data_IF_755444049370
#
_entry.id   IF_755444049370
#
_cell.length_a   1.000
_cell.length_b   1.000
_cell.length_c   1.000
_cell.angle_alpha   90.00
_cell.angle_beta   90.00
_cell.angle_gamma   90.00
#
_symmetry.space_group_name_H-M   'P 1'
#
loop_
_entity.id
_entity.type
_entity.pdbx_description
1 polymer ?
#
# COMPACT_ATOMS: atom_id res chain seq x y z
N UNK A 1 17.34 2.07 30.19
CA UNK A 1 15.90 1.79 30.14
C UNK A 1 15.61 1.28 29.32
N UNK A 2 14.80 0.15 29.80
CA UNK A 2 14.44 -1.67 28.77
C UNK A 2 13.76 -0.96 27.86
N UNK A 3 14.24 -1.50 26.34
CA UNK A 3 13.20 -1.72 25.32
C UNK A 3 11.65 -1.80 25.38
N UNK A 4 11.06 -0.93 24.13
CA UNK A 4 9.92 -1.74 24.02
C UNK A 4 9.68 -2.13 22.25
N UNK A 5 9.65 -3.15 21.68
CA UNK A 5 9.43 -3.87 20.24
C UNK A 5 8.13 -3.23 20.45
N UNK A 6 7.85 -2.50 19.62
CA UNK A 6 6.34 -2.03 18.93
C UNK A 6 6.39 -2.67 17.97
N UNK A 7 5.61 -4.49 18.04
CA UNK A 7 5.11 -5.20 16.72
C UNK A 7 3.71 -4.35 16.74
N UNK A 8 3.81 -3.69 15.64
CA UNK A 8 2.61 -3.61 15.02
C UNK A 8 2.09 -5.13 14.20
N UNK A 9 0.81 -5.19 14.66
CA UNK A 9 -0.15 -6.43 14.73
C UNK A 9 -0.31 -6.27 13.37
N UNK A 10 0.34 -6.81 12.57
CA UNK A 10 -0.18 -7.18 11.04
C UNK A 10 -1.31 -8.10 11.03
N UNK A 11 -2.90 -7.64 10.60
CA UNK A 11 -3.57 -8.56 10.77
C UNK A 11 -3.26 -9.71 9.65
N UNK A 12 -3.41 -10.71 10.44
CA UNK A 12 -3.10 -12.26 9.77
C UNK A 12 -4.31 -12.29 8.58
N UNK A 13 -5.74 -11.99 9.34
CA UNK A 13 -6.58 -11.83 8.14
C UNK A 13 -6.33 -11.36 6.90
N UNK A 14 -5.58 -9.99 6.40
CA UNK A 14 -5.04 -10.02 5.24
C UNK A 14 -3.40 -10.80 4.25
N UNK A 15 -3.31 -11.29 4.94
CA UNK A 15 -3.01 -12.57 4.40
C UNK A 15 -3.18 -14.06 4.45
N UNK A 16 -4.76 -13.50 4.73
CA UNK A 16 -5.81 -15.40 4.29
C UNK A 16 -6.13 -15.61 3.17
N UNK A 17 -6.18 -14.52 2.41
CA UNK A 17 -6.75 -13.96 1.04
C UNK A 17 -5.33 -13.92 -0.10
N UNK A 18 -4.99 -15.28 -0.54
CA UNK A 18 -3.94 -15.22 -2.10
C UNK A 18 -4.30 -14.48 -2.92
N UNK A 19 -4.06 -12.91 -3.30
CA UNK A 19 -3.88 -11.98 -4.45
C UNK A 19 -4.24 -10.74 -3.41
N UNK A 20 -5.09 -10.57 -2.17
CA UNK A 20 -5.41 -9.22 -1.69
C UNK A 20 -4.39 -8.13 -1.93
N UNK A 21 -3.22 -8.89 -1.10
CA UNK A 21 -1.64 -7.66 -1.21
C UNK A 21 -1.78 -7.21 -2.73
N UNK A 22 -2.08 -8.07 -3.93
CA UNK A 22 -1.02 -8.29 -5.11
C UNK A 22 -2.35 -6.96 -5.94
N UNK A 23 -3.60 -6.90 -5.54
CA UNK A 23 -4.30 -5.88 -6.15
C UNK A 23 -4.03 -4.79 -5.71
N UNK A 24 -4.38 -4.34 -4.04
CA UNK A 24 -3.45 -3.15 -3.73
C UNK A 24 -2.24 -2.42 -3.66
N UNK A 25 -1.42 -3.49 -4.19
CA UNK A 25 0.33 -2.69 -4.30
C UNK A 25 0.64 -2.97 -5.91
N UNK A 26 -0.67 -3.20 -7.01
CA UNK A 26 0.21 -3.41 -8.65
C UNK A 26 -1.31 -2.99 -9.14
N UNK A 27 -2.47 -2.50 -9.08
CA UNK A 27 -3.80 -2.11 -10.04
C UNK A 27 -3.90 -3.30 -11.25
N UNK A 28 -3.26 -3.92 -11.14
CA UNK A 28 -3.43 -5.22 -12.39
C UNK A 28 -4.08 -6.01 -12.63
N UNK A 29 -5.02 -5.80 -13.53
CA UNK A 29 -5.79 -6.40 -13.30
C UNK A 29 -5.85 -8.30 -13.72
N UNK A 30 -4.75 -8.72 -14.25
CA UNK A 30 -4.14 -10.04 -13.86
C UNK A 30 -5.01 -11.11 -12.21
N UNK A 31 -4.30 -9.95 -11.35
CA UNK A 31 -4.57 -10.60 -10.02
C UNK A 31 -6.03 -10.66 -9.65
N UNK A 32 -7.12 -9.97 -10.14
CA UNK A 32 -8.24 -9.84 -9.92
C UNK A 32 -8.60 -10.90 -10.78
N UNK A 33 -8.31 -11.57 -12.08
CA UNK A 33 -8.60 -12.59 -12.50
C UNK A 33 -8.23 -13.87 -12.01
N UNK A 34 -6.91 -14.06 -11.43
CA UNK A 34 -6.82 -15.12 -10.43
C UNK A 34 -7.20 -15.02 -9.22
N UNK A 35 -8.24 -14.01 -8.55
CA UNK A 35 -8.77 -13.88 -7.62
C UNK A 35 -10.48 -14.89 -8.11
N UNK A 36 -10.95 -14.36 -9.09
CA UNK A 36 -12.30 -14.60 -9.27
C UNK A 36 -12.33 -16.17 -9.79
N UNK A 37 -10.60 -16.33 -10.31
CA UNK A 37 -10.64 -17.74 -10.66
C UNK A 37 -10.73 -19.02 -9.78
N UNK A 38 -10.29 -18.25 -8.49
CA UNK A 38 -10.06 -18.94 -7.14
C UNK A 38 -11.50 -18.96 -6.88
N UNK A 39 -12.17 -18.30 -6.67
CA UNK A 39 -13.33 -17.98 -5.97
C UNK A 39 -14.21 -19.39 -6.75
N UNK A 40 -14.26 -19.08 -8.08
CA UNK A 40 -15.10 -19.97 -9.04
C UNK A 40 -14.86 -21.51 -8.50
N UNK A 41 -13.50 -21.50 -8.53
CA UNK A 41 -13.04 -23.28 -8.75
C UNK A 41 -13.21 -23.45 -7.06
N UNK A 42 -13.41 -22.73 -5.79
CA UNK A 42 -13.55 -23.28 -4.63
C UNK A 42 -15.14 -23.47 -5.17
N UNK A 43 -15.67 -22.24 -5.76
CA UNK A 43 -17.31 -23.08 -5.68
C UNK A 43 -17.43 -24.57 -6.29
N UNK A 44 -17.00 -24.55 -7.27
CA UNK A 44 -16.99 -25.76 -8.07
C UNK A 44 -16.55 -27.36 -7.05
N UNK A 45 -15.78 -26.77 -6.30
CA UNK A 45 -15.29 -27.70 -5.62
C UNK A 45 -16.05 -28.35 -4.94
N UNK A 46 -16.60 -27.11 -3.85
CA UNK A 46 -17.32 -27.18 -2.84
C UNK A 46 -18.79 -27.92 -3.49
N UNK A 47 -19.54 -27.64 -4.23
CA UNK A 47 -20.58 -28.29 -5.14
C UNK A 47 -20.41 -29.09 -5.94
N UNK A 48 -18.86 -30.11 -6.39
CA UNK A 48 -18.79 -31.08 -6.38
C UNK A 48 -18.45 -32.09 -5.17
N UNK A 49 -18.23 -31.67 -3.85
CA UNK A 49 -18.28 -32.42 -2.54
C UNK A 49 -19.35 -32.67 -2.16
N UNK A 50 -20.65 -31.16 -1.73
CA UNK A 50 -21.75 -31.56 -1.65
C UNK A 50 -22.96 -32.03 -2.19
N UNK A 51 -23.07 -31.95 -3.48
CA UNK A 51 -23.71 -31.88 -4.46
C UNK A 51 -23.93 -33.29 -4.92
N UNK A 52 -22.61 -34.28 -4.99
CA UNK A 52 -22.68 -35.31 -5.51
C UNK A 52 -21.67 -36.42 -4.51
N UNK A 53 -22.21 -36.85 -3.11
CA UNK A 53 -21.49 -37.77 -2.75
C UNK A 53 -21.43 -38.93 -3.38
N UNK A 54 -22.60 -39.91 -4.12
CA UNK A 54 -22.29 -40.92 -4.59
C UNK A 54 -20.96 -41.60 -5.29
N UNK A 55 -20.96 -40.57 -6.37
CA UNK A 55 -20.18 -41.03 -7.37
C UNK A 55 -18.36 -40.95 -7.26
N UNK A 56 -17.75 -40.96 -6.16
CA UNK A 56 -16.36 -40.62 -5.65
C UNK A 56 -16.23 -41.60 -4.26
N UNK A 57 -15.92 -42.57 -3.89
CA UNK A 57 -14.59 -43.22 -3.29
C UNK A 57 -14.34 -42.72 -1.93
N UNK A 58 -14.21 -42.72 -1.07
CA UNK A 58 -13.93 -41.72 -0.02
C UNK A 58 -12.23 -41.76 0.17
N UNK A 59 -10.86 -42.29 -0.50
CA UNK A 59 -9.98 -42.19 -0.98
C UNK A 59 -9.27 -41.54 -1.91
N UNK A 60 -9.99 -41.83 -2.99
CA UNK A 60 -10.04 -40.85 -4.32
C UNK A 60 -10.41 -39.53 -3.51
N UNK A 61 -11.26 -38.66 -3.28
CA UNK A 61 -12.00 -37.73 -2.69
C UNK A 61 -10.83 -37.14 -1.96
N UNK A 62 -10.01 -37.81 -0.31
CA UNK A 62 -9.04 -37.20 0.00
C UNK A 62 -7.91 -37.08 -0.88
N UNK A 63 -7.70 -37.80 -1.58
CA UNK A 63 -6.41 -38.32 -2.49
C UNK A 63 -5.68 -36.52 -3.70
N UNK A 64 -7.09 -36.33 -4.26
CA UNK A 64 -7.43 -35.30 -5.45
C UNK A 64 -7.08 -33.79 -4.60
N UNK A 65 -7.98 -33.95 -3.49
CA UNK A 65 -7.74 -32.51 -2.05
C UNK A 65 -6.29 -32.39 -1.67
N UNK A 66 -5.49 -33.66 -1.41
CA UNK A 66 -3.98 -33.38 -1.10
C UNK A 66 -3.31 -32.81 -2.10
N UNK A 67 -3.65 -33.85 -3.42
CA UNK A 67 -2.63 -33.33 -4.17
C UNK A 67 -2.81 -31.69 -5.00
N UNK A 68 -3.97 -31.02 -4.72
CA UNK A 68 -4.29 -30.06 -5.36
C UNK A 68 -3.84 -29.12 -4.19
N UNK A 69 -4.14 -29.49 -2.89
CA UNK A 69 -3.40 -28.99 -1.54
C UNK A 69 -1.82 -28.56 -1.76
N UNK A 70 -0.91 -30.05 -2.34
CA UNK A 70 0.67 -29.89 -2.33
C UNK A 70 0.64 -29.36 -3.73
N UNK A 71 -0.02 -29.35 -5.18
CA UNK A 71 0.46 -28.25 -5.86
C UNK A 71 -0.24 -26.56 -6.14
N UNK A 72 -1.27 -26.87 -4.59
CA UNK A 72 -1.28 -25.04 -4.69
C UNK A 72 0.08 -24.80 -3.08
N UNK A 73 0.24 -25.31 -2.66
CA UNK A 73 1.65 -24.64 -1.76
C UNK A 73 2.59 -24.97 -2.61
N UNK A 74 2.98 -25.69 -3.35
CA UNK A 74 4.01 -25.32 -4.05
C UNK A 74 3.49 -24.36 -5.28
N UNK A 75 2.94 -23.78 -5.67
CA UNK A 75 2.48 -22.53 -6.63
C UNK A 75 2.63 -21.51 -5.71
N UNK A 76 1.70 -21.42 -4.66
CA UNK A 76 2.23 -20.61 -4.06
C UNK A 76 3.67 -20.12 -3.33
N UNK A 77 4.24 -20.74 -2.84
CA UNK A 77 5.81 -21.17 -2.36
C UNK A 77 6.56 -20.14 -4.10
N UNK A 78 6.31 -20.77 -4.61
CA UNK A 78 7.01 -20.30 -6.13
C UNK A 78 6.49 -19.29 -6.74
N UNK A 79 5.08 -18.56 -6.36
CA UNK A 79 4.89 -17.23 -6.77
C UNK A 79 4.95 -16.43 -5.37
N UNK A 80 5.79 -16.63 -4.68
CA UNK A 80 6.41 -15.75 -3.42
C UNK A 80 7.58 -15.57 -3.42
N UNK A 81 8.35 -16.81 -3.94
CA UNK A 81 9.78 -16.51 -3.81
C UNK A 81 9.92 -15.85 -5.17
N UNK A 82 9.33 -16.51 -6.32
CA UNK A 82 9.19 -15.02 -7.52
C UNK A 82 9.18 -13.69 -7.36
N UNK A 83 8.38 -13.43 -6.58
CA UNK A 83 7.73 -11.84 -6.33
C UNK A 83 9.39 -11.38 -5.02
N UNK A 84 9.51 -12.84 -4.14
CA UNK A 84 10.79 -12.05 -3.66
C UNK A 84 11.91 -11.93 -4.21
N UNK A 85 12.20 -12.78 -5.16
CA UNK A 85 13.67 -12.80 -6.00
C UNK A 85 13.55 -11.37 -7.03
N UNK A 86 12.15 -11.12 -7.54
CA UNK A 86 12.08 -9.88 -8.06
C UNK A 86 12.34 -8.34 -7.20
N UNK A 87 11.78 -8.99 -6.39
CA UNK A 87 12.51 -7.71 -5.38
C UNK A 87 13.80 -7.74 -4.21
N UNK A 88 14.36 -8.85 -5.12
CA UNK A 88 16.10 -8.92 -4.50
C UNK A 88 16.63 -8.64 -5.84
N UNK A 89 16.02 -9.11 -7.45
CA UNK A 89 17.24 -8.38 -8.20
C UNK A 89 17.19 -6.84 -8.45
N UNK A 90 16.01 -6.10 -7.80
CA UNK A 90 16.03 -4.85 -7.55
C UNK A 90 16.35 -4.05 -6.75
N UNK A 91 17.58 -4.23 -5.94
CA UNK A 91 18.40 -3.77 -5.31
C UNK A 91 19.39 -2.80 -6.34
N UNK A 92 19.99 -2.38 -5.63
CA UNK A 92 19.80 -0.57 -6.16
C UNK A 92 19.99 -0.08 -7.35
N UNK A 93 19.67 -0.82 -8.45
CA UNK A 93 19.86 -0.04 -9.79
C UNK A 93 18.40 -0.52 -10.47
N UNK A 94 17.67 -0.85 -9.68
CA UNK A 94 16.05 -0.96 -10.39
C UNK A 94 15.65 0.15 -9.88
N UNK A 95 15.25 0.91 -10.97
CA UNK A 95 14.25 2.61 -11.18
C UNK A 95 13.41 2.36 -9.94
N UNK A 96 13.79 3.62 -9.46
CA UNK A 96 12.78 3.45 -7.87
C UNK A 96 11.48 3.58 -8.46
N UNK A 97 10.29 3.10 -8.26
CA UNK A 97 8.46 3.61 -8.79
C UNK A 97 7.56 4.00 -7.93
N UNK A 98 6.68 4.67 -8.36
CA UNK A 98 5.90 5.39 -7.51
C UNK A 98 5.02 4.18 -6.35
N UNK A 99 4.99 3.15 -6.81
CA UNK A 99 4.41 2.10 -6.01
C UNK A 99 5.61 1.80 -4.37
N UNK A 100 7.05 2.36 -4.73
CA UNK A 100 7.62 1.77 -3.87
C UNK A 100 8.04 2.76 -3.08
N UNK A 101 7.74 4.19 -3.29
CA UNK A 101 7.49 5.28 -2.79
C UNK A 101 5.92 4.92 -1.25
N UNK A 102 5.20 4.50 -2.20
CA UNK A 102 3.98 4.08 -1.73
C UNK A 102 4.21 2.90 -0.19
N UNK A 103 4.88 2.03 -0.41
CA UNK A 103 5.07 0.82 0.40
C UNK A 103 5.67 1.51 1.49
N UNK A 104 6.32 2.34 1.43
CA UNK A 104 7.33 3.39 2.35
C UNK A 104 6.25 4.42 3.05
N UNK A 105 5.59 4.99 2.66
CA UNK A 105 4.67 5.54 2.85
C UNK A 105 3.76 4.91 4.02
N UNK A 106 3.22 3.84 2.91
CA UNK A 106 2.14 2.83 4.49
C UNK A 106 2.66 2.37 5.43
N UNK A 107 4.29 1.99 5.25
CA UNK A 107 4.92 1.19 6.64
C UNK A 107 5.51 2.68 7.62
N UNK A 108 5.06 4.11 7.32
CA UNK A 108 5.68 4.88 8.24
C UNK A 108 6.91 5.51 7.91
N UNK A 109 7.77 4.91 6.96
CA UNK A 109 9.09 4.97 6.59
C UNK A 109 8.93 6.09 5.99
N UNK A 110 8.40 7.65 6.52
CA UNK A 110 8.24 8.86 5.66
C UNK A 110 9.37 9.57 4.92
N UNK A 111 10.88 9.12 5.44
CA UNK A 111 11.93 9.99 4.90
C UNK A 111 12.62 8.85 3.61
N UNK A 112 12.13 7.69 3.28
CA UNK A 112 12.11 6.99 2.15
C UNK A 112 11.46 7.35 1.29
N UNK A 113 10.13 7.40 1.97
CA UNK A 113 9.11 7.71 0.52
C UNK A 113 9.50 8.78 0.31
N UNK A 114 9.70 10.16 0.52
CA UNK A 114 10.19 11.19 0.19
C UNK A 114 11.62 11.34 -0.49
N UNK A 115 12.66 10.38 -0.06
CA UNK A 115 13.58 10.66 -0.94
C UNK A 115 13.24 10.01 -2.70
N UNK A 116 12.59 8.51 -2.34
CA UNK A 116 12.05 8.16 -3.89
C UNK A 116 10.98 9.09 -4.60
N UNK A 117 10.34 9.80 -4.14
CA UNK A 117 9.01 10.94 -4.40
C UNK A 117 9.80 11.55 -5.43
N UNK A 118 10.86 12.50 -4.62
CA UNK A 118 11.72 13.37 -5.45
C UNK A 118 12.51 12.91 -6.35
N UNK A 119 13.65 11.95 -6.52
CA UNK A 119 13.77 11.29 -7.51
C UNK A 119 13.05 11.25 -8.81
N UNK A 120 11.70 10.24 -8.64
CA UNK A 120 10.34 10.45 -9.51
C UNK A 120 10.59 12.11 -9.73
N UNK A 121 10.35 13.05 -9.33
CA UNK A 121 10.39 13.94 -9.72
C UNK A 121 10.94 14.74 -10.26
N UNK A 122 12.37 14.49 -10.19
CA UNK A 122 13.60 14.86 -11.19
C UNK A 122 13.69 13.81 -12.65
N UNK A 123 12.88 13.02 -12.37
CA UNK A 123 13.34 12.15 -13.42
C UNK A 123 11.92 12.59 -14.86
N UNK A 124 10.55 12.55 -13.94
CA UNK A 124 9.52 13.16 -15.00
C UNK A 124 9.43 14.41 -13.83
N UNK A 125 9.58 15.93 -14.53
CA UNK A 125 8.90 16.65 -13.32
C UNK A 125 7.56 17.21 -12.95
N UNK A 126 6.67 16.82 -14.08
CA UNK A 126 4.82 16.94 -14.62
C UNK A 126 4.41 15.73 -13.94
N UNK A 127 5.43 14.63 -13.42
CA UNK A 127 4.27 13.64 -12.65
C UNK A 127 3.33 14.09 -11.22
N UNK A 128 2.31 14.29 -11.40
CA UNK A 128 1.32 14.72 -10.84
C UNK A 128 0.86 14.01 -9.48
N UNK A 129 0.99 12.89 -9.50
CA UNK A 129 0.96 11.69 -8.74
C UNK A 129 2.05 11.81 -7.64
N UNK A 130 3.31 11.89 -7.94
CA UNK A 130 4.25 11.96 -7.17
C UNK A 130 4.10 13.06 -6.60
N UNK A 131 3.33 14.22 -7.19
CA UNK A 131 3.84 15.32 -6.60
C UNK A 131 2.66 15.36 -5.71
N UNK A 132 1.60 15.22 -5.65
CA UNK A 132 0.72 15.34 -4.66
C UNK A 132 0.58 14.38 -3.75
N UNK A 133 1.43 12.99 -3.30
CA UNK A 133 1.93 12.02 -2.18
C UNK A 133 2.83 12.85 -1.83
N UNK A 134 4.01 13.90 -2.60
CA UNK A 134 4.63 14.43 -1.44
C UNK A 134 4.56 15.64 -0.69
N UNK A 135 2.90 16.23 -1.43
CA UNK A 135 2.62 17.29 -0.40
C UNK A 135 1.54 17.08 0.49
N UNK A 136 1.33 15.92 -0.06
CA UNK A 136 0.34 15.16 1.10
C UNK A 136 1.47 14.39 2.43
N UNK A 137 2.96 14.22 2.22
CA UNK A 137 3.48 13.55 3.13
C UNK A 137 4.40 15.08 3.82
N UNK A 138 4.04 16.20 2.91
CA UNK A 138 4.45 17.44 3.72
C UNK A 138 3.75 17.69 4.84
N UNK A 139 2.11 18.06 4.24
CA UNK A 139 1.61 18.37 5.28
C UNK A 139 1.32 17.48 6.31
N UNK A 140 1.50 16.13 6.28
CA UNK A 140 1.88 15.22 7.74
C UNK A 140 2.83 15.45 8.28
N UNK A 141 3.81 15.97 7.71
CA UNK A 141 5.44 16.11 8.87
C UNK A 141 5.30 17.75 9.19
N UNK A 142 4.18 18.29 8.94
CA UNK A 142 4.06 19.34 9.75
C UNK A 142 5.35 20.80 8.63
N UNK A 143 5.30 19.97 7.33
CA UNK A 143 5.94 20.88 6.64
C UNK A 143 5.19 21.71 5.88
N UNK A 144 4.45 22.75 6.16
CA UNK A 144 3.34 23.17 5.75
C UNK A 144 3.33 24.24 4.16
N UNK A 145 4.63 24.80 4.33
CA UNK A 145 5.23 25.77 3.16
C UNK A 145 5.53 25.07 2.18
N UNK A 146 6.69 23.96 2.12
CA UNK A 146 6.99 22.98 1.09
C UNK A 146 5.64 22.37 0.28
N UNK A 147 4.64 22.06 1.34
CA UNK A 147 3.41 21.48 0.61
C UNK A 147 2.48 22.24 0.17
N UNK A 148 2.50 23.78 0.23
CA UNK A 148 1.65 24.74 -0.15
C UNK A 148 2.28 24.97 -1.70
N UNK A 149 3.74 25.40 -1.41
CA UNK A 149 4.89 25.46 -2.76
C UNK A 149 4.09 24.72 -4.25
N UNK A 150 4.36 23.09 -3.30
CA UNK A 150 4.54 21.62 -4.18
C UNK A 150 2.42 22.30 -5.09
N UNK A 151 1.59 22.34 -3.86
CA UNK A 151 0.36 21.83 -4.78
C UNK A 151 0.33 23.45 -5.61
N UNK A 152 0.39 24.67 -5.46
CA UNK A 152 0.97 25.59 -6.58
C UNK A 152 1.58 25.35 -7.54
N UNK A 153 2.63 24.66 -7.41
CA UNK A 153 3.35 24.15 -9.16
C UNK A 153 2.16 23.35 -9.67
N UNK A 154 1.61 22.39 -9.12
CA UNK A 154 0.87 21.15 -9.55
C UNK A 154 -0.13 21.81 -10.60
N UNK A 155 -1.24 23.31 -9.75
CA UNK A 155 -2.04 23.28 -9.96
C UNK A 155 -2.04 24.21 -11.99
N UNK A 156 -0.48 24.37 -11.88
CA UNK A 156 -0.13 25.26 -13.38
C UNK A 156 0.27 24.20 -14.37
N UNK A 157 0.34 22.87 -14.00
CA UNK A 157 0.84 21.90 -15.00
C UNK A 157 -0.82 21.55 -15.69
N UNK A 158 -1.00 21.25 -17.23
CA UNK A 158 -1.96 21.16 -17.71
C UNK A 158 -2.80 19.22 -17.20
N UNK A 159 -1.78 18.56 -17.20
CA UNK A 159 -2.05 17.45 -16.65
C UNK A 159 -2.73 17.47 -15.40
N UNK A 160 -2.44 18.20 -14.61
CA UNK A 160 -3.16 18.11 -12.59
C UNK A 160 -4.92 18.36 -13.12
N UNK A 161 -5.13 18.52 -14.82
CA UNK A 161 -6.88 18.64 -14.41
C UNK A 161 -7.49 17.30 -14.15
N UNK A 162 -7.28 16.01 -14.50
CA UNK A 162 -7.69 14.74 -13.93
C UNK A 162 -7.50 14.92 -12.37
N UNK A 163 -6.37 15.81 -12.14
CA UNK A 163 -6.63 15.50 -10.18
C UNK A 163 -6.81 16.82 -9.37
N UNK A 164 -7.69 17.60 -10.51
CA UNK A 164 -7.65 19.07 -9.96
C UNK A 164 -8.75 18.70 -8.52
N UNK A 165 -9.50 17.95 -8.54
CA UNK A 165 -10.09 17.86 -7.22
C UNK A 165 -9.62 17.30 -6.30
N UNK A 166 -9.13 16.14 -5.80
CA UNK A 166 -7.96 16.04 -5.40
C UNK A 166 -6.69 16.96 -4.46
N UNK A 167 -6.31 17.91 -5.50
CA UNK A 167 -5.54 19.07 -5.60
C UNK A 167 -6.29 20.34 -4.91
N UNK A 168 -7.17 20.01 -5.05
CA UNK A 168 -8.69 21.42 -4.08
C UNK A 168 -8.03 20.78 -3.07
N UNK A 169 -9.01 19.22 -2.23
CA UNK A 169 -8.97 18.66 -1.18
C UNK A 169 -7.98 18.84 -0.36
N UNK A 170 -6.66 18.78 -0.73
CA UNK A 170 -5.57 18.81 -0.27
C UNK A 170 -5.35 19.96 0.18
N UNK A 171 -5.75 20.95 -0.63
CA UNK A 171 -5.35 22.53 -0.20
C UNK A 171 -6.41 22.84 0.95
N UNK A 172 -7.70 22.43 0.86
CA UNK A 172 -8.42 22.65 2.15
C UNK A 172 -7.93 22.25 3.48
N UNK A 173 -7.42 20.76 3.19
CA UNK A 173 -6.92 20.07 4.66
C UNK A 173 -5.82 20.72 5.22
N UNK A 174 -4.52 21.34 4.06
CA UNK A 174 -3.68 21.86 4.33
C UNK A 174 -3.71 23.10 5.21
N UNK A 175 -5.14 23.82 4.86
CA UNK A 175 -5.06 25.13 5.30
C UNK A 175 -5.86 24.90 6.80
N UNK A 176 -6.84 23.86 7.00
CA UNK A 176 -6.95 23.27 8.12
C UNK A 176 -6.25 23.15 9.01
N UNK A 177 -5.20 21.96 8.44
CA UNK A 177 -4.00 21.44 9.58
C UNK A 177 -2.62 22.91 9.94
N UNK A 178 -2.88 24.13 9.21
CA UNK A 178 -2.24 24.86 9.82
C UNK A 178 -3.26 25.94 10.73
N UNK A 179 -4.44 26.11 10.43
CA UNK A 179 -5.37 26.70 11.09
C UNK A 179 -5.07 25.98 12.81
N UNK A 180 -5.44 24.61 12.57
CA UNK A 180 -5.17 23.74 14.04
C UNK A 180 -3.80 23.83 14.59
N UNK A 181 -2.65 24.09 14.36
CA UNK A 181 -1.44 24.28 14.11
C UNK A 181 -0.78 25.82 15.00
N UNK A 182 -1.85 26.98 14.56
CA UNK A 182 -1.66 27.84 15.15
C UNK A 182 -2.85 28.30 16.24
N UNK A 183 -3.40 27.17 16.48
CA UNK A 183 -4.26 27.18 17.27
C UNK A 183 -4.36 26.35 18.53
N UNK A 184 -3.67 25.70 18.49
CA UNK A 184 -2.40 24.75 19.57
C UNK A 184 -1.85 25.56 20.40
N UNK A 185 -2.33 25.60 21.74
CA UNK A 185 -1.81 26.61 22.70
C UNK A 185 -0.63 26.27 23.22
N UNK A 186 0.31 26.85 23.08
CA UNK A 186 1.90 26.70 23.92
C UNK A 186 1.66 26.19 25.02
N UNK A 187 1.61 25.20 25.83
CA UNK A 187 1.50 24.47 26.61
C UNK A 187 1.64 25.20 28.00
N UNK A 188 0.76 25.81 28.74
CA UNK A 188 1.37 26.63 30.40
C UNK A 188 1.91 25.54 31.44
N UNK A 189 1.94 24.01 30.73
CA UNK A 189 2.40 23.17 31.90
C UNK A 189 3.98 23.28 32.18
N UNK A 190 4.61 24.12 31.41
CA UNK A 190 6.10 24.18 31.87
C UNK A 190 6.53 25.47 32.78
N UNK A 191 5.22 25.99 33.29
CA UNK A 191 6.18 27.45 33.84
C UNK A 191 4.71 27.66 35.16
N UNK A 192 4.68 26.48 35.62
CA UNK A 192 4.03 26.09 37.14
C UNK A 192 5.00 25.01 38.08
N UNK A 193 5.99 24.87 37.25
CA UNK A 193 6.84 23.98 38.47
C UNK A 193 7.87 24.84 38.48
N UNK A 194 8.16 26.16 38.53
CA UNK A 194 8.99 26.61 38.82
C UNK A 194 9.12 28.06 40.04
N UNK A 195 7.53 28.09 40.50
CA UNK A 195 7.69 28.63 41.79
C UNK A 195 7.31 28.15 43.28
#
# INVERSE_FOLDING_TARGET
MKERPVMGRTPIAAYLWPGLPMILATGSWWGLAWAVGFAVFVYLLLFAILWWPELLSYHTRNGVGLAAMVFWSGSAVVSARTLRQRAVVDGPAGESTFADATIHYLRGEWFEAECILVELLRRNHRDVDAGLMLATLWRHTGRFFEAESQLKRLQLLDESRKWAIEIYQEKQRLDLAKTDARNEPADPSGAAEAA
#
